data_IF_755117386065
#
_entry.id   IF_755117386065
#
_cell.length_a   1.000
_cell.length_b   1.000
_cell.length_c   1.000
_cell.angle_alpha   90.00
_cell.angle_beta   90.00
_cell.angle_gamma   90.00
#
_symmetry.space_group_name_H-M   'P 1'
#
loop_
_entity.id
_entity.type
_entity.pdbx_description
1 polymer ?
#
# COMPACT_ATOMS: atom_id res chain seq x y z
N UNK A 1 -47.40 -30.54 17.95
CA UNK A 1 -46.03 -30.89 18.42
C UNK A 1 -45.20 -30.22 17.69
N UNK A 2 -44.83 -29.10 17.87
CA UNK A 2 -43.57 -28.77 16.39
C UNK A 2 -41.93 -28.29 17.10
N UNK A 3 -41.28 -29.52 16.52
CA UNK A 3 -40.24 -29.26 16.84
C UNK A 3 -39.03 -28.24 15.57
N UNK A 4 -38.69 -27.05 16.17
CA UNK A 4 -38.50 -26.19 15.51
C UNK A 4 -37.05 -26.72 15.15
N UNK A 5 -36.11 -26.86 14.50
CA UNK A 5 -33.99 -26.74 14.49
C UNK A 5 -33.35 -25.50 14.50
N UNK A 6 -32.56 -25.77 15.12
CA UNK A 6 -31.53 -24.36 14.94
C UNK A 6 -31.41 -24.37 13.57
N UNK A 7 -31.35 -22.59 13.72
CA UNK A 7 -31.08 -22.00 12.15
C UNK A 7 -29.31 -22.10 12.01
N UNK A 8 -28.61 -22.86 11.07
CA UNK A 8 -27.39 -22.54 10.81
C UNK A 8 -27.06 -20.99 10.69
N UNK A 9 -26.36 -20.87 11.38
CA UNK A 9 -25.95 -19.54 10.71
C UNK A 9 -24.40 -19.78 9.73
N UNK A 10 -25.18 -18.74 8.95
CA UNK A 10 -24.44 -18.33 6.96
C UNK A 10 -23.07 -18.09 7.98
N UNK A 11 -21.88 -18.69 8.53
CA UNK A 11 -20.68 -18.06 8.15
C UNK A 11 -20.52 -17.64 6.65
N UNK A 12 -20.55 -16.28 6.28
CA UNK A 12 -20.47 -16.12 4.67
C UNK A 12 -18.54 -15.78 4.77
N UNK A 13 -17.92 -16.74 4.60
CA UNK A 13 -16.73 -16.54 4.29
C UNK A 13 -16.98 -15.69 2.76
N UNK A 14 -17.12 -14.20 3.13
CA UNK A 14 -16.67 -13.16 1.85
C UNK A 14 -15.57 -13.69 1.89
N UNK A 15 -14.35 -14.29 1.14
CA UNK A 15 -13.19 -14.28 0.27
C UNK A 15 -12.97 -12.64 0.06
N UNK A 16 -12.92 -11.73 0.65
CA UNK A 16 -12.61 -10.28 0.04
C UNK A 16 -11.34 -10.58 -0.25
N UNK A 17 -11.08 -9.95 -1.56
CA UNK A 17 -9.89 -9.89 -2.04
C UNK A 17 -9.13 -8.90 -1.18
N UNK A 18 -7.94 -9.19 -0.92
CA UNK A 18 -6.73 -8.30 -0.16
C UNK A 18 -6.93 -6.94 -0.30
N UNK A 19 -7.25 -5.53 0.56
CA UNK A 19 -6.19 -4.73 -0.01
C UNK A 19 -5.70 -4.11 0.74
N UNK A 20 -4.22 -3.46 0.23
CA UNK A 20 -3.47 -2.81 0.73
C UNK A 20 -3.56 -1.37 1.25
N UNK A 21 -2.74 -1.59 2.81
CA UNK A 21 -3.57 -0.25 3.43
C UNK A 21 -2.59 1.47 3.09
N UNK A 22 -4.14 1.80 2.14
CA UNK A 22 -3.12 3.27 1.23
C UNK A 22 -2.83 4.23 2.39
N UNK A 23 -3.40 4.06 3.62
CA UNK A 23 -3.36 5.51 4.92
C UNK A 23 -4.30 6.29 4.76
N UNK A 24 -5.54 5.87 4.25
CA UNK A 24 -6.82 6.42 4.20
C UNK A 24 -7.99 5.42 4.70
N UNK A 25 -7.43 4.34 5.19
CA UNK A 25 -8.09 3.59 6.01
C UNK A 25 -8.43 3.32 7.08
N UNK A 26 -8.88 2.55 8.29
CA UNK A 26 -8.91 2.46 9.78
C UNK A 26 -7.58 1.75 9.49
N UNK A 27 -7.15 2.15 11.33
CA UNK A 27 -5.96 1.99 11.86
C UNK A 27 -5.68 0.56 11.97
N UNK A 28 -4.91 0.52 11.64
CA UNK A 28 -4.76 -1.30 11.82
C UNK A 28 -4.20 -1.57 12.94
N UNK A 29 -5.56 -2.98 13.57
CA UNK A 29 -5.21 -3.42 14.88
C UNK A 29 -3.82 -4.62 15.57
N UNK A 30 -3.42 -3.93 16.56
CA UNK A 30 -2.20 -4.82 16.90
C UNK A 30 -2.34 -6.26 17.42
N UNK A 31 -3.60 -6.69 17.51
CA UNK A 31 -3.95 -8.05 17.76
C UNK A 31 -4.34 -8.54 16.11
N UNK A 32 -4.19 -8.29 15.15
CA UNK A 32 -4.05 -8.66 14.05
C UNK A 32 -3.28 -8.85 12.80
N UNK A 33 -1.99 -8.07 13.51
CA UNK A 33 -0.85 -7.94 12.97
C UNK A 33 -0.21 -9.46 12.20
N UNK A 34 0.13 -10.06 12.76
CA UNK A 34 0.40 -11.37 12.33
C UNK A 34 -0.08 -12.18 10.91
N UNK A 35 -1.87 -12.10 11.64
CA UNK A 35 -2.38 -12.08 10.21
C UNK A 35 -2.33 -11.03 9.10
N UNK A 36 -2.26 -10.02 8.95
CA UNK A 36 -2.00 -9.45 8.01
C UNK A 36 -0.82 -8.86 7.66
N UNK A 37 0.27 -9.50 8.40
CA UNK A 37 1.57 -9.71 7.42
C UNK A 37 1.46 -11.09 6.59
N UNK A 38 0.93 -11.94 6.87
CA UNK A 38 0.65 -13.13 6.35
C UNK A 38 -0.22 -12.79 4.75
N UNK A 39 -1.22 -12.69 5.32
CA UNK A 39 -1.31 -11.69 4.04
C UNK A 39 -1.39 -11.22 3.48
N UNK A 40 -0.55 -9.65 3.54
CA UNK A 40 0.71 -9.02 2.63
C UNK A 40 1.48 -9.97 1.91
N UNK A 41 2.08 -10.63 2.52
CA UNK A 41 3.55 -11.46 1.84
C UNK A 41 2.29 -12.60 1.05
N UNK A 42 1.53 -12.94 0.83
CA UNK A 42 0.70 -13.67 0.15
C UNK A 42 0.65 -13.05 -1.05
N UNK A 43 -0.40 -11.93 -0.64
CA UNK A 43 -0.22 -10.89 -2.07
C UNK A 43 0.88 -10.36 -2.75
N UNK A 44 1.92 -10.27 -2.34
CA UNK A 44 3.32 -10.00 -2.73
C UNK A 44 3.71 -11.04 -3.83
N UNK A 45 3.67 -12.59 -3.26
CA UNK A 45 4.10 -13.94 -3.57
C UNK A 45 3.16 -13.81 -4.96
N UNK A 46 1.72 -13.48 -4.39
CA UNK A 46 0.83 -13.58 -6.24
C UNK A 46 1.67 -12.61 -7.49
N UNK A 47 1.86 -11.00 -6.82
CA UNK A 47 2.43 -10.52 -7.32
C UNK A 47 3.25 -10.56 -8.13
N UNK A 48 4.31 -11.06 -7.66
CA UNK A 48 5.62 -11.53 -8.59
C UNK A 48 5.13 -12.64 -9.08
N UNK A 49 4.76 -13.51 -9.27
CA UNK A 49 4.25 -14.57 -9.78
C UNK A 49 3.37 -13.74 -11.35
N UNK A 50 2.64 -13.08 -11.25
CA UNK A 50 1.92 -12.70 -12.23
C UNK A 50 2.73 -12.05 -12.73
N UNK A 51 3.90 -10.98 -12.43
CA UNK A 51 4.92 -11.00 -13.25
C UNK A 51 6.02 -11.84 -13.63
N UNK A 52 6.41 -12.80 -13.86
CA UNK A 52 6.97 -14.15 -13.58
C UNK A 52 6.45 -14.61 -14.96
N UNK A 53 5.31 -15.03 -14.93
CA UNK A 53 4.29 -15.60 -15.88
C UNK A 53 3.66 -14.26 -17.45
N UNK A 54 3.84 -12.77 -17.14
CA UNK A 54 3.78 -11.88 -17.75
C UNK A 54 4.67 -11.47 -18.93
N UNK A 55 6.09 -11.98 -18.53
CA UNK A 55 7.14 -11.25 -18.50
C UNK A 55 8.31 -12.57 -18.90
N UNK A 56 7.99 -13.62 -19.14
CA UNK A 56 9.01 -14.79 -19.00
C UNK A 56 10.23 -14.55 -20.00
N UNK A 57 9.97 -13.34 -20.92
CA UNK A 57 11.03 -13.09 -21.93
C UNK A 57 11.87 -12.45 -21.69
N UNK A 58 11.65 -11.31 -20.66
CA UNK A 58 12.45 -10.45 -19.81
C UNK A 58 13.77 -11.08 -18.65
N UNK A 59 14.84 -10.21 -19.08
CA UNK A 59 15.92 -10.65 -18.40
C UNK A 59 15.65 -10.53 -16.67
N UNK A 60 14.59 -9.68 -16.55
CA UNK A 60 14.44 -9.74 -15.18
C UNK A 60 12.83 -9.38 -15.49
N UNK A 61 12.07 -10.50 -15.03
CA UNK A 61 10.09 -10.37 -15.13
C UNK A 61 10.12 -10.07 -13.94
N UNK A 62 10.68 -9.66 -12.82
CA UNK A 62 10.33 -9.19 -11.63
C UNK A 62 10.71 -7.90 -11.14
N UNK A 63 11.71 -7.34 -12.00
CA UNK A 63 12.03 -6.11 -11.98
C UNK A 63 11.73 -4.68 -12.70
N UNK A 64 10.57 -5.09 -12.71
CA UNK A 64 9.25 -3.83 -13.15
C UNK A 64 7.86 -4.07 -13.10
N UNK A 65 7.05 -3.16 -12.59
CA UNK A 65 5.51 -3.62 -12.84
C UNK A 65 5.22 -3.78 -13.90
N UNK A 66 4.06 -4.70 -13.81
CA UNK A 66 3.02 -5.06 -14.93
C UNK A 66 1.95 -4.57 -15.40
N UNK A 67 1.64 -4.42 -16.28
CA UNK A 67 0.69 -4.16 -16.96
C UNK A 67 -1.14 -3.49 -16.41
N UNK A 68 -0.84 -4.36 -15.47
CA UNK A 68 -2.13 -4.42 -14.58
C UNK A 68 -2.17 -3.48 -13.14
N UNK A 69 -0.20 -3.35 -12.69
CA UNK A 69 -0.27 -2.72 -11.69
C UNK A 69 -0.06 -0.96 -11.80
N UNK A 70 0.15 -1.00 -13.37
CA UNK A 70 0.12 0.62 -14.04
C UNK A 70 -1.37 0.95 -14.26
N UNK A 71 -2.27 -0.14 -14.53
CA UNK A 71 -4.28 0.54 -14.30
C UNK A 71 -3.69 0.44 -12.75
N UNK A 72 -3.42 0.43 -11.53
CA UNK A 72 -4.08 0.62 -10.54
C UNK A 72 -2.55 0.53 -9.74
N UNK A 73 -1.84 1.79 -9.68
CA UNK A 73 -0.76 2.44 -9.16
C UNK A 73 -0.87 2.52 -7.81
N UNK A 74 -2.27 3.31 -7.52
CA UNK A 74 -2.11 3.64 -5.61
C UNK A 74 -2.06 1.97 -5.20
N UNK A 75 -2.53 1.04 -5.35
CA UNK A 75 -2.66 -0.31 -5.02
C UNK A 75 -1.53 -1.10 -4.98
N UNK A 76 -0.48 -0.99 -6.00
CA UNK A 76 0.36 -1.74 -6.63
C UNK A 76 1.88 -1.12 -5.62
N UNK A 77 1.50 0.40 -5.05
CA UNK A 77 2.65 1.13 -4.65
C UNK A 77 2.34 0.92 -3.22
N UNK A 78 1.04 1.15 -2.27
CA UNK A 78 0.77 0.51 -1.27
C UNK A 78 1.11 -0.54 -1.35
N UNK A 79 0.94 -1.91 -1.55
CA UNK A 79 1.32 -3.49 -1.42
C UNK A 79 3.25 -3.01 -1.07
N UNK A 80 3.57 -2.71 -2.05
CA UNK A 80 4.81 -2.43 -2.22
C UNK A 80 5.75 -1.74 -0.86
N UNK A 81 5.00 -0.74 -0.29
CA UNK A 81 4.91 -0.38 0.94
C UNK A 81 4.58 -1.01 2.16
N UNK A 82 3.74 -1.36 2.51
CA UNK A 82 3.17 -2.17 3.49
C UNK A 82 3.89 -3.62 3.52
N UNK A 83 4.06 -4.62 2.21
CA UNK A 83 5.61 -5.68 2.23
C UNK A 83 6.48 -5.37 3.02
N UNK A 84 7.13 -4.15 2.65
CA UNK A 84 8.49 -3.27 2.87
C UNK A 84 8.59 -3.07 4.62
N UNK A 85 7.09 -2.98 5.36
CA UNK A 85 7.60 -2.64 6.61
C UNK A 85 7.20 -1.42 6.98
N UNK A 86 6.85 -0.06 5.60
CA UNK A 86 6.37 0.97 6.26
C UNK A 86 5.81 1.18 7.08
N UNK A 87 4.84 2.14 7.29
CA UNK A 87 3.94 2.08 8.54
C UNK A 87 2.81 2.84 7.89
N UNK A 88 1.90 2.46 7.40
CA UNK A 88 0.78 3.14 6.73
C UNK A 88 0.37 4.53 8.02
N UNK A 89 -0.63 5.44 7.78
CA UNK A 89 -1.31 6.56 8.05
C UNK A 89 -2.98 5.78 8.43
N UNK A 90 -3.26 6.68 8.88
CA UNK A 90 -4.78 6.02 9.07
C UNK A 90 -5.75 7.34 9.39
N UNK A 91 -7.10 6.68 8.61
CA UNK A 91 -8.19 8.16 9.45
C UNK A 91 -8.81 7.38 10.54
N UNK A 92 -9.89 8.07 11.66
CA UNK A 92 -10.64 7.70 12.05
C UNK A 92 -11.80 7.65 11.72
N UNK A 93 -12.96 6.90 12.67
CA UNK A 93 -15.01 7.12 11.76
C UNK A 93 -14.96 8.61 10.96
N UNK A 94 -14.86 9.94 12.02
CA UNK A 94 -14.60 10.88 11.39
C UNK A 94 -14.22 11.42 10.15
N UNK A 95 -13.54 10.96 9.61
CA UNK A 95 -11.73 11.06 8.64
C UNK A 95 -11.08 11.74 8.99
N UNK A 96 -11.02 12.02 10.43
CA UNK A 96 -9.35 12.91 10.95
C UNK A 96 -8.52 11.75 11.25
N UNK A 97 -7.18 12.60 10.84
CA UNK A 97 -6.16 11.35 10.71
C UNK A 97 -5.96 10.74 12.26
N UNK A 98 -5.59 9.76 12.45
CA UNK A 98 -5.59 8.94 13.67
C UNK A 98 -3.91 8.63 14.09
N UNK A 99 -2.94 7.80 13.12
CA UNK A 99 -2.09 7.63 13.17
C UNK A 99 -0.90 8.27 11.69
N UNK A 100 0.24 8.70 12.50
CA UNK A 100 1.48 8.91 11.45
C UNK A 100 1.76 7.63 10.30
N UNK A 101 2.15 7.92 9.36
CA UNK A 101 2.58 7.07 8.13
C UNK A 101 2.51 7.43 6.96
N UNK A 102 2.40 6.90 5.88
CA UNK A 102 2.70 6.56 4.45
C UNK A 102 0.74 6.76 4.32
N UNK A 103 0.95 7.63 3.29
CA UNK A 103 -0.09 8.31 2.60
C UNK A 103 -0.32 7.66 0.83
N UNK A 104 -0.69 7.05 -0.11
CA UNK A 104 -0.72 6.80 -1.21
C UNK A 104 -2.16 7.45 -2.28
N UNK A 105 -1.96 8.21 -3.35
CA UNK A 105 -2.93 8.38 -3.79
C UNK A 105 -2.46 8.24 -5.65
N UNK A 106 -3.37 8.74 -6.23
CA UNK A 106 -2.97 8.91 -7.54
C UNK A 106 -2.47 9.81 -7.81
N UNK A 107 -1.25 9.95 -8.98
CA UNK A 107 -0.43 10.54 -9.49
C UNK A 107 -1.13 11.75 -10.50
N UNK A 108 -0.71 12.61 -10.77
CA UNK A 108 -1.24 13.70 -12.31
C UNK A 108 -1.44 12.71 -13.43
N UNK A 109 -0.27 11.68 -13.84
CA UNK A 109 -0.16 11.62 -15.22
C UNK A 109 -0.66 9.59 -14.82
N UNK A 110 -1.07 9.00 -15.73
CA UNK A 110 -1.57 7.06 -15.60
C UNK A 110 -0.44 6.09 -15.40
N UNK A 111 -1.18 5.47 -14.28
CA UNK A 111 0.89 4.57 -14.13
C UNK A 111 1.60 5.37 -12.99
N UNK A 112 1.02 6.56 -12.81
CA UNK A 112 1.68 7.20 -11.27
C UNK A 112 0.84 7.27 -10.25
N UNK A 113 1.89 7.43 -8.75
CA UNK A 113 1.08 7.35 -7.40
C UNK A 113 2.48 8.65 -6.32
N UNK A 114 1.48 8.98 -6.33
CA UNK A 114 2.10 10.05 -4.87
C UNK A 114 2.09 9.46 -3.43
N UNK A 115 3.45 9.39 -3.05
CA UNK A 115 3.17 9.05 -1.54
C UNK A 115 3.77 10.08 -0.53
N UNK A 116 2.89 10.45 0.51
CA UNK A 116 3.02 11.24 1.03
C UNK A 116 3.26 10.99 2.60
N UNK A 117 3.83 11.80 3.83
CA UNK A 117 3.48 11.29 5.33
C UNK A 117 3.18 12.44 5.53
N UNK A 118 2.08 11.41 6.66
CA UNK A 118 0.82 12.41 7.22
C UNK A 118 0.82 11.49 8.51
N UNK A 119 -0.05 12.31 9.12
CA UNK A 119 -0.19 12.33 11.00
C UNK A 119 -1.18 13.10 11.22
N UNK A 120 -1.93 13.05 12.59
CA UNK A 120 -2.27 13.59 13.08
C UNK A 120 -2.11 14.92 13.88
N UNK A 121 -2.67 16.17 13.72
CA UNK A 121 -2.41 17.43 14.54
C UNK A 121 -1.26 16.98 15.75
N UNK A 122 -0.07 17.54 16.05
CA UNK A 122 0.72 17.82 17.34
C UNK A 122 1.88 17.01 17.13
N UNK A 123 1.65 15.91 15.68
CA UNK A 123 2.79 14.53 15.83
C UNK A 123 3.34 15.25 15.37
N UNK A 124 4.41 14.25 15.17
CA UNK A 124 6.02 14.75 14.95
C UNK A 124 5.92 14.32 13.46
N UNK A 125 4.82 14.32 12.49
CA UNK A 125 4.97 14.18 10.77
C UNK A 125 6.04 14.92 9.87
N UNK A 126 5.37 16.15 10.01
CA UNK A 126 6.60 16.90 9.58
C UNK A 126 8.16 17.46 9.61
N UNK A 127 8.26 16.90 10.77
CA UNK A 127 9.74 16.45 11.54
C UNK A 127 10.32 15.11 10.93
N UNK A 128 9.41 14.29 10.40
CA UNK A 128 9.94 12.97 10.31
C UNK A 128 9.73 12.80 8.75
N UNK A 129 9.17 13.61 8.00
CA UNK A 129 8.58 13.34 6.55
C UNK A 129 9.96 12.95 5.60
N UNK A 130 10.66 13.59 5.46
CA UNK A 130 12.29 13.87 4.89
C UNK A 130 12.21 12.09 5.11
N UNK A 131 13.27 11.79 6.29
CA UNK A 131 13.61 10.63 6.77
C UNK A 131 12.69 8.91 6.44
N UNK A 132 11.17 9.06 6.29
CA UNK A 132 10.65 8.51 6.74
C UNK A 132 10.36 7.96 5.03
N UNK A 133 10.21 9.46 4.10
CA UNK A 133 10.20 9.29 2.62
C UNK A 133 11.27 8.87 2.02
N UNK A 134 12.59 9.18 2.30
CA UNK A 134 13.44 8.60 1.94
C UNK A 134 13.91 7.06 2.35
N UNK A 135 13.13 6.44 3.40
CA UNK A 135 13.05 4.94 3.72
C UNK A 135 12.08 4.16 2.84
N UNK A 136 11.14 4.95 1.76
CA UNK A 136 10.31 4.66 0.92
C UNK A 136 11.10 4.22 -0.64
N UNK A 137 11.64 5.06 -0.99
CA UNK A 137 12.66 5.00 -2.05
C UNK A 137 13.30 3.71 -2.17
N UNK A 138 13.95 2.80 -1.34
CA UNK A 138 14.85 1.91 -1.63
C UNK A 138 14.18 0.28 -1.36
N UNK A 139 12.75 0.26 -0.53
CA UNK A 139 11.48 -0.09 -0.81
C UNK A 139 10.91 -0.74 -2.05
N UNK A 140 10.75 0.74 -2.50
CA UNK A 140 9.61 0.87 -3.98
C UNK A 140 10.67 0.29 -4.86
N UNK A 141 11.94 0.81 -4.97
CA UNK A 141 13.24 0.21 -5.97
C UNK A 141 13.06 -1.09 -5.93
N UNK A 142 13.24 -1.41 -4.99
CA UNK A 142 13.29 -3.22 -5.26
C UNK A 142 11.86 -3.93 -6.08
N UNK A 143 11.28 -3.14 -5.71
CA UNK A 143 9.68 -4.01 -7.07
C UNK A 143 9.64 -2.92 -8.40
N UNK A 144 10.67 -2.64 -8.82
CA UNK A 144 10.45 -1.62 -9.96
C UNK A 144 9.97 0.14 -9.78
N UNK A 145 10.01 0.27 -8.91
CA UNK A 145 9.22 1.54 -8.59
C UNK A 145 10.59 2.37 -8.59
N UNK A 146 10.66 4.00 -9.49
CA UNK A 146 11.10 4.73 -9.22
C UNK A 146 10.41 6.02 -8.63
N UNK A 147 10.83 6.47 -7.50
CA UNK A 147 10.62 7.02 -6.40
C UNK A 147 11.05 8.39 -6.45
N UNK A 148 10.74 9.62 -6.78
CA UNK A 148 11.38 11.35 -6.40
C UNK A 148 10.77 12.16 -5.86
N UNK A 149 11.57 12.39 -5.30
CA UNK A 149 11.68 13.36 -3.61
C UNK A 149 11.24 14.82 -4.03
N UNK A 150 9.93 15.70 -4.25
CA UNK A 150 9.78 17.02 -4.33
C UNK A 150 9.13 17.68 -2.71
N UNK A 151 9.33 18.88 -2.98
CA UNK A 151 9.26 19.77 -2.36
C UNK A 151 7.49 20.60 -2.69
N UNK A 152 6.66 19.90 -2.27
CA UNK A 152 5.41 20.88 -2.53
C UNK A 152 5.30 22.59 -2.04
N UNK A 153 4.41 22.86 -2.02
CA UNK A 153 3.82 23.91 -1.32
C UNK A 153 3.49 24.14 0.12
N UNK A 154 4.32 25.13 0.63
CA UNK A 154 4.59 25.39 2.19
C UNK A 154 5.73 24.42 2.67
N UNK A 155 6.20 24.12 2.16
CA UNK A 155 7.47 23.38 1.84
C UNK A 155 7.33 21.53 2.50
N UNK A 156 5.97 21.23 2.31
CA UNK A 156 5.69 19.74 2.29
C UNK A 156 6.49 18.55 1.41
N UNK A 157 7.09 17.71 1.89
CA UNK A 157 7.59 16.82 0.86
C UNK A 157 6.69 16.03 0.22
N UNK A 158 7.01 15.25 -0.93
CA UNK A 158 6.39 14.14 -1.05
C UNK A 158 6.87 13.22 -2.18
N UNK A 159 6.99 11.67 -2.74
CA UNK A 159 7.66 11.15 -3.32
C UNK A 159 6.35 11.34 -4.62
N UNK A 160 6.94 11.51 -5.52
CA UNK A 160 6.26 11.42 -6.98
C UNK A 160 7.07 9.73 -7.60
N UNK A 161 6.05 8.54 -7.46
CA UNK A 161 6.41 6.83 -7.54
C UNK A 161 6.07 6.87 -8.71
N UNK A 162 6.59 6.65 -10.19
CA UNK A 162 6.26 6.22 -11.82
C UNK A 162 7.09 4.65 -12.01
N UNK A 163 6.74 3.89 -13.00
CA UNK A 163 7.28 2.27 -13.20
C UNK A 163 8.94 3.33 -13.60
N UNK A 164 9.69 1.74 -12.58
CA UNK A 164 11.55 1.86 -13.26
C UNK A 164 11.27 1.57 -14.80
N UNK A 165 12.70 1.97 -15.41
CA UNK A 165 12.72 1.71 -16.73
C UNK A 165 13.28 0.61 -16.48
N UNK A 166 12.87 -0.29 -17.32
CA UNK A 166 13.42 -1.70 -17.19
C UNK A 166 14.60 -1.73 -18.22
#
# INVERSE_FOLDING_TARGET
MTVRGPGEGSTGDAGGVFEPATGDGPPLLPADAEQRSREVRRALDGLLQIRRLTRSRSGDPEGAPADWELRRPVRAVALALEAGGITPSSVDASGARGSTGYRVRAGERPGTAVVEWLGPPGACAAREEAEALGACVPVLARLGWDALLYKGPRGRRFLEVEPGEA
#
